data_IF_289037660922
#
_entry.id   IF_289037660922
#
_cell.length_a   1.000
_cell.length_b   1.000
_cell.length_c   1.000
_cell.angle_alpha   90.00
_cell.angle_beta   90.00
_cell.angle_gamma   90.00
#
_symmetry.space_group_name_H-M   'P 1'
#
loop_
_entity.id
_entity.type
_entity.pdbx_description
1 polymer ?
#
# COMPACT_ATOMS: atom_id res chain seq x y z
N UNK A 1 -29.61 -12.57 -6.55
CA UNK A 1 -30.19 -13.92 -7.03
C UNK A 1 -28.88 -14.93 -7.32
N UNK A 2 -29.09 -16.01 -7.03
CA UNK A 2 -28.26 -17.16 -7.18
C UNK A 2 -26.85 -17.07 -7.32
N UNK A 3 -25.59 -17.69 -6.50
CA UNK A 3 -25.94 -19.54 -6.71
C UNK A 3 -25.32 -19.80 -4.82
N UNK A 4 -25.96 -20.81 -4.81
CA UNK A 4 -24.81 -21.78 -3.52
C UNK A 4 -24.13 -23.45 -4.04
N UNK A 5 -23.50 -23.89 -3.48
CA UNK A 5 -23.27 -25.22 -3.84
C UNK A 5 -21.94 -25.03 -4.08
N UNK A 6 -21.02 -25.44 -3.46
CA UNK A 6 -20.61 -26.77 -1.86
C UNK A 6 -20.34 -27.70 -2.71
N UNK A 7 -18.96 -27.90 -1.97
CA UNK A 7 -18.46 -29.73 -2.09
C UNK A 7 -17.23 -29.45 -0.80
N UNK A 8 -17.13 -30.60 -0.09
CA UNK A 8 -16.25 -30.66 0.95
C UNK A 8 -15.39 -31.92 0.73
N UNK A 9 -14.03 -31.08 1.48
CA UNK A 9 -12.99 -31.40 2.25
C UNK A 9 -12.13 -31.85 3.21
N UNK A 10 -12.09 -33.02 4.09
CA UNK A 10 -12.15 -32.93 5.53
C UNK A 10 -10.70 -33.79 5.36
N UNK A 11 -10.22 -33.79 6.82
CA UNK A 11 -8.81 -34.78 7.30
C UNK A 11 -7.44 -33.85 7.01
N UNK A 12 -6.62 -33.70 8.13
CA UNK A 12 -6.54 -34.01 9.27
C UNK A 12 -5.88 -33.58 10.61
N UNK A 13 -5.98 -33.67 11.86
CA UNK A 13 -5.18 -33.04 13.04
C UNK A 13 -3.75 -34.21 12.75
N UNK A 14 -2.65 -33.47 13.31
CA UNK A 14 -1.79 -33.79 13.78
C UNK A 14 -1.04 -32.62 15.18
N UNK A 15 -0.62 -32.77 16.13
CA UNK A 15 0.27 -31.79 17.26
C UNK A 15 1.80 -32.10 17.44
N UNK A 16 2.54 -31.11 17.84
CA UNK A 16 3.70 -31.56 18.38
C UNK A 16 4.03 -29.84 18.70
N UNK A 17 4.25 -29.85 20.15
CA UNK A 17 4.95 -28.72 20.54
C UNK A 17 6.65 -28.19 19.93
N UNK A 18 7.12 -27.10 19.83
CA UNK A 18 8.54 -26.81 20.44
C UNK A 18 8.82 -24.98 20.44
N UNK A 19 9.36 -24.64 21.33
CA UNK A 19 9.76 -23.55 21.29
C UNK A 19 9.29 -22.56 21.11
N UNK A 20 8.95 -21.55 22.06
CA UNK A 20 8.73 -20.05 21.98
C UNK A 20 9.86 -18.76 22.64
N UNK A 21 10.57 -18.34 21.78
CA UNK A 21 11.28 -17.26 22.24
C UNK A 21 11.44 -16.17 21.10
N UNK A 22 11.75 -16.56 19.88
CA UNK A 22 11.73 -15.34 18.83
C UNK A 22 10.46 -14.50 18.79
N UNK A 23 9.16 -14.55 19.11
CA UNK A 23 7.80 -13.96 19.07
C UNK A 23 8.22 -12.73 20.12
N UNK A 24 8.75 -12.88 21.26
CA UNK A 24 9.17 -11.91 22.26
C UNK A 24 9.40 -10.68 21.90
N UNK A 25 10.80 -10.84 21.07
CA UNK A 25 11.79 -9.64 20.57
C UNK A 25 10.74 -9.14 19.39
N UNK A 26 9.84 -9.76 18.88
CA UNK A 26 9.48 -8.97 18.11
C UNK A 26 8.58 -8.23 18.14
N UNK A 27 7.48 -8.35 18.44
CA UNK A 27 6.43 -7.77 19.56
C UNK A 27 7.28 -6.59 20.13
N UNK A 28 8.03 -6.33 21.32
CA UNK A 28 8.79 -5.27 22.06
C UNK A 28 9.33 -4.18 21.20
N UNK A 29 10.21 -4.56 19.92
CA UNK A 29 10.68 -3.63 18.91
C UNK A 29 9.27 -3.09 18.18
N UNK A 30 8.42 -3.26 18.43
CA UNK A 30 6.86 -2.97 17.91
C UNK A 30 6.51 -1.77 18.92
N UNK A 31 6.07 -1.74 20.35
CA UNK A 31 5.80 -1.37 21.18
C UNK A 31 7.02 -0.21 21.35
N UNK A 32 7.99 -0.48 21.09
CA UNK A 32 8.95 1.02 21.63
C UNK A 32 9.00 1.88 20.20
N UNK A 33 8.39 1.42 19.73
CA UNK A 33 8.48 2.37 17.92
C UNK A 33 7.15 3.03 18.10
N UNK A 34 6.21 2.34 18.45
CA UNK A 34 4.64 3.03 18.70
C UNK A 34 4.97 4.46 19.61
N UNK A 35 5.51 3.90 21.39
CA UNK A 35 5.74 4.75 22.28
C UNK A 35 6.80 6.21 21.70
N UNK A 36 7.57 6.04 20.72
CA UNK A 36 8.19 7.26 20.40
C UNK A 36 7.70 8.09 19.86
N UNK A 37 6.62 7.58 19.18
CA UNK A 37 5.76 8.50 18.01
C UNK A 37 4.46 9.11 18.74
N UNK A 38 4.31 8.61 19.51
CA UNK A 38 3.69 9.72 20.83
C UNK A 38 4.26 10.78 21.58
N UNK A 39 5.55 10.26 22.48
CA UNK A 39 6.20 11.46 22.93
C UNK A 39 6.21 12.67 22.25
N UNK A 40 6.95 12.75 21.26
CA UNK A 40 7.34 13.77 20.19
C UNK A 40 6.17 14.16 19.39
N UNK A 41 5.00 14.07 19.50
CA UNK A 41 3.61 14.97 19.96
C UNK A 41 2.94 15.34 21.12
N UNK A 42 3.38 15.08 22.06
CA UNK A 42 3.08 16.27 23.64
C UNK A 42 4.12 16.92 24.16
N UNK A 43 5.22 16.61 23.11
CA UNK A 43 6.19 17.81 23.56
C UNK A 43 6.11 19.54 22.65
N UNK A 44 4.88 20.03 22.06
CA UNK A 44 4.96 20.75 21.84
C UNK A 44 3.98 21.65 22.39
N UNK A 45 2.71 21.50 23.39
CA UNK A 45 1.65 21.67 23.72
C UNK A 45 2.16 22.12 25.31
N UNK A 46 3.10 22.41 26.07
CA UNK A 46 3.20 22.91 27.10
C UNK A 46 4.30 23.98 27.52
N UNK A 47 4.98 24.78 26.43
CA UNK A 47 5.63 25.79 26.37
C UNK A 47 5.67 27.43 26.16
N UNK A 48 4.28 27.80 26.46
CA UNK A 48 3.56 28.88 26.87
C UNK A 48 2.30 29.45 27.50
N UNK A 49 2.66 29.15 28.78
CA UNK A 49 2.01 29.89 29.94
C UNK A 49 2.90 30.34 30.94
N UNK A 50 4.15 30.56 30.55
CA UNK A 50 4.51 31.86 32.06
C UNK A 50 4.85 33.34 31.32
N UNK A 51 4.62 34.39 32.26
CA UNK A 51 4.99 35.63 32.35
C UNK A 51 4.34 36.78 31.34
N UNK A 52 3.19 37.73 31.63
CA UNK A 52 3.09 38.82 31.56
C UNK A 52 4.05 39.69 32.44
N UNK A 53 4.77 41.09 31.44
CA UNK A 53 4.86 42.31 31.60
C UNK A 53 5.59 42.69 30.79
N UNK A 54 5.17 43.88 29.89
CA UNK A 54 4.98 45.28 30.09
C UNK A 54 5.81 46.50 29.25
N UNK A 55 5.37 47.18 29.15
CA UNK A 55 5.87 48.24 28.49
C UNK A 55 6.42 47.83 26.90
N UNK A 56 6.42 49.15 25.87
CA UNK A 56 6.20 50.63 26.06
C UNK A 56 6.37 51.31 24.73
N UNK A 57 5.77 51.96 23.68
CA UNK A 57 5.81 52.79 22.53
C UNK A 57 7.18 52.95 22.32
N UNK A 58 7.53 52.97 20.62
CA UNK A 58 8.24 53.95 19.69
C UNK A 58 8.29 53.66 18.48
N UNK A 59 8.11 53.94 17.67
CA UNK A 59 8.36 54.04 16.25
C UNK A 59 9.92 53.93 15.87
N UNK A 60 10.38 53.33 14.43
CA UNK A 60 10.93 54.51 13.58
C UNK A 60 11.40 53.71 12.46
N UNK A 61 11.56 53.59 11.30
CA UNK A 61 12.40 53.10 10.26
C UNK A 61 11.36 53.34 8.88
N UNK A 62 11.85 53.99 7.57
CA UNK A 62 11.17 54.74 6.68
C UNK A 62 11.90 53.72 5.15
N UNK A 63 11.18 53.75 4.15
CA UNK A 63 11.82 53.56 2.80
C UNK A 63 11.89 51.78 2.38
N UNK A 64 11.38 51.42 1.32
CA UNK A 64 10.94 52.06 0.00
C UNK A 64 9.74 51.33 -0.40
N UNK A 65 9.45 51.97 -1.98
CA UNK A 65 8.53 51.68 -2.75
C UNK A 65 8.52 50.52 -3.65
N UNK A 66 7.05 49.73 -3.70
CA UNK A 66 6.77 49.42 -4.77
C UNK A 66 5.59 49.28 -4.86
N UNK A 67 4.39 50.38 -6.04
CA UNK A 67 2.92 49.86 -5.60
C UNK A 67 2.49 49.62 -7.16
N UNK A 68 1.58 48.52 -6.91
CA UNK A 68 0.05 48.49 -8.17
C UNK A 68 -0.52 47.70 -7.26
N UNK A 69 -1.48 47.93 -6.38
CA UNK A 69 -2.89 47.78 -6.56
C UNK A 69 -4.21 46.94 -7.17
N UNK A 70 -4.55 46.31 -5.98
CA UNK A 70 -5.48 45.69 -6.18
C UNK A 70 -6.15 45.58 -4.62
N UNK A 71 -6.15 46.76 -3.82
CA UNK A 71 -6.75 46.39 -1.89
C UNK A 71 -7.82 46.94 -2.20
N UNK A 72 -9.27 45.89 -1.46
CA UNK A 72 -10.26 46.55 -1.21
C UNK A 72 -10.60 47.48 0.31
N UNK A 73 -10.36 48.79 0.38
CA UNK A 73 -9.91 49.52 1.50
C UNK A 73 -11.12 49.57 1.96
N UNK A 74 -10.73 49.26 2.74
CA UNK A 74 -11.65 49.57 4.36
C UNK A 74 -11.37 51.01 5.35
N UNK A 75 -11.89 51.68 4.02
CA UNK A 75 -11.28 53.50 4.88
C UNK A 75 -12.27 53.32 6.23
N UNK A 76 -11.20 53.85 7.17
CA UNK A 76 -11.53 53.88 8.74
C UNK A 76 -11.90 55.70 8.63
N UNK A 77 -13.16 55.90 8.49
CA UNK A 77 -13.36 57.45 8.43
C UNK A 77 -13.76 57.15 10.21
N UNK A 78 -13.89 58.63 11.17
CA UNK A 78 -14.20 58.54 12.39
C UNK A 78 -15.98 58.50 12.37
N UNK A 79 -16.43 58.78 11.40
CA UNK A 79 -17.99 58.58 10.68
C UNK A 79 -18.37 57.15 10.65
N UNK A 80 -17.40 56.14 10.06
CA UNK A 80 -17.89 54.61 9.69
C UNK A 80 -17.47 54.17 11.09
N UNK A 81 -16.57 54.83 12.28
CA UNK A 81 -16.57 53.82 13.47
C UNK A 81 -17.80 54.32 14.90
N UNK A 82 -18.38 55.38 14.06
CA UNK A 82 -19.58 55.74 15.41
C UNK A 82 -20.87 55.20 14.58
N UNK A 83 -20.79 55.00 13.44
CA UNK A 83 -21.95 53.99 12.65
C UNK A 83 -22.11 52.91 12.92
N UNK A 84 -20.65 52.30 13.08
CA UNK A 84 -20.32 50.67 13.69
C UNK A 84 -20.79 50.07 15.19
N UNK A 85 -20.83 51.40 15.94
CA UNK A 85 -21.06 51.21 17.23
C UNK A 85 -22.51 51.44 17.21
N UNK A 86 -22.81 52.38 17.02
CA UNK A 86 -24.42 52.67 17.40
C UNK A 86 -25.62 51.45 16.36
N UNK A 87 -24.96 50.71 15.79
CA UNK A 87 -25.55 49.41 14.80
C UNK A 87 -25.99 48.04 16.24
N UNK A 88 -24.95 48.31 16.51
CA UNK A 88 -24.75 47.55 18.00
C UNK A 88 -25.85 47.61 18.94
N UNK A 89 -25.69 48.72 19.21
CA UNK A 89 -26.52 49.26 20.92
C UNK A 89 -27.87 49.75 20.13
N UNK A 90 -28.52 49.62 19.07
CA UNK A 90 -29.91 49.29 18.43
C UNK A 90 -30.46 48.02 18.58
N UNK A 91 -29.22 47.13 18.10
CA UNK A 91 -29.58 45.53 18.09
C UNK A 91 -29.68 45.20 19.66
N UNK A 92 -29.30 45.68 20.61
CA UNK A 92 -29.30 45.20 22.13
C UNK A 92 -30.21 46.13 23.09
N UNK A 93 -30.86 47.34 22.40
CA UNK A 93 -31.92 47.65 22.57
C UNK A 93 -33.53 47.05 22.36
N UNK A 94 -33.51 46.48 21.16
CA UNK A 94 -34.30 45.81 20.63
C UNK A 94 -34.58 44.63 20.92
N UNK A 95 -33.54 44.21 21.28
CA UNK A 95 -33.23 42.30 21.72
C UNK A 95 -33.86 42.34 23.27
N UNK A 96 -33.62 43.39 24.07
CA UNK A 96 -34.02 43.63 25.42
C UNK A 96 -35.68 43.96 25.90
N UNK A 97 -35.81 44.65 24.42
CA UNK A 97 -37.64 44.93 24.19
C UNK A 97 -38.09 43.52 24.05
N UNK A 98 -37.46 42.79 22.85
CA UNK A 98 -38.21 41.24 22.37
C UNK A 98 -38.33 40.26 23.97
N UNK A 99 -37.12 40.29 24.07
CA UNK A 99 -36.98 39.26 24.78
C UNK A 99 -37.02 39.45 26.46
N UNK A 100 -37.31 40.55 27.26
CA UNK A 100 -37.80 40.81 28.60
C UNK A 100 -36.48 41.19 29.29
N UNK A 101 -35.17 40.95 28.62
CA UNK A 101 -34.15 40.99 29.40
C UNK A 101 -33.41 39.36 29.13
N UNK A 102 -34.06 38.15 28.78
CA UNK A 102 -33.66 37.44 28.75
C UNK A 102 -32.18 36.93 28.21
N UNK A 103 -32.02 37.67 27.00
CA UNK A 103 -31.05 37.34 26.12
C UNK A 103 -29.91 38.87 26.53
N UNK A 104 -28.65 38.31 26.79
CA UNK A 104 -27.46 39.10 27.59
C UNK A 104 -27.10 40.07 26.11
N UNK A 105 -27.03 41.41 26.58
CA UNK A 105 -26.32 42.10 25.33
C UNK A 105 -24.80 41.40 24.75
N UNK A 106 -24.46 42.05 23.38
CA UNK A 106 -23.66 41.89 22.51
C UNK A 106 -22.30 42.88 23.05
N UNK A 107 -21.66 42.13 23.34
CA UNK A 107 -20.21 42.86 23.95
C UNK A 107 -19.13 43.80 22.88
N UNK A 108 -19.43 43.59 21.66
CA UNK A 108 -18.29 44.21 20.25
C UNK A 108 -18.47 44.02 19.35
N UNK A 109 -18.39 44.56 18.56
CA UNK A 109 -18.71 44.30 17.20
C UNK A 109 -17.34 43.62 16.36
N UNK A 110 -17.67 42.97 15.58
CA UNK A 110 -16.49 42.12 15.05
C UNK A 110 -15.73 43.11 13.67
N UNK A 111 -14.07 43.67 14.13
CA UNK A 111 -13.68 44.47 12.78
C UNK A 111 -12.65 43.59 12.12
N UNK A 112 -12.61 42.43 12.15
CA UNK A 112 -12.00 41.35 11.39
C UNK A 112 -12.44 39.88 10.63
N UNK A 113 -12.23 39.32 9.70
CA UNK A 113 -13.19 38.38 9.07
C UNK A 113 -13.40 37.06 9.93
N UNK A 114 -14.45 37.05 10.32
CA UNK A 114 -14.83 35.70 11.29
C UNK A 114 -13.55 34.34 11.43
N UNK A 115 -12.96 34.25 9.55
CA UNK A 115 -12.25 32.88 9.54
C UNK A 115 -10.17 33.25 10.64
N UNK A 116 -10.32 34.31 10.98
CA UNK A 116 -8.81 34.42 11.27
C UNK A 116 -9.16 34.72 12.90
N UNK A 117 -10.46 35.23 13.46
CA UNK A 117 -10.51 34.89 14.90
C UNK A 117 -10.55 34.33 15.49
N UNK A 118 -9.97 34.10 16.56
CA UNK A 118 -9.54 33.37 18.07
C UNK A 118 -11.05 32.51 17.87
N UNK A 119 -10.50 30.73 17.92
CA UNK A 119 -11.85 30.01 18.22
C UNK A 119 -12.56 30.60 20.12
N UNK A 120 -11.73 30.85 20.92
CA UNK A 120 -13.12 31.69 21.88
C UNK A 120 -13.77 32.48 21.43
N UNK A 121 -13.35 33.84 20.96
CA UNK A 121 -14.16 34.73 20.32
C UNK A 121 -15.13 34.28 19.42
N UNK A 122 -15.02 33.30 18.28
CA UNK A 122 -15.65 32.94 17.45
C UNK A 122 -16.95 32.00 17.70
N UNK A 123 -16.31 31.32 19.36
CA UNK A 123 -17.51 30.52 19.90
C UNK A 123 -18.51 31.37 20.79
N UNK A 124 -18.13 32.20 21.03
CA UNK A 124 -18.72 33.11 21.58
C UNK A 124 -20.09 34.30 20.63
N UNK A 125 -19.25 34.15 19.58
CA UNK A 125 -20.21 34.68 18.67
C UNK A 125 -21.06 33.93 17.80
N UNK A 126 -20.95 32.58 17.49
CA UNK A 126 -21.79 31.89 17.46
C UNK A 126 -22.76 31.37 18.14
N UNK A 127 -22.79 31.59 19.81
CA UNK A 127 -23.75 31.44 20.78
C UNK A 127 -24.89 32.57 20.48
N UNK A 128 -24.06 33.94 20.45
CA UNK A 128 -24.72 35.43 21.04
C UNK A 128 -25.94 35.02 19.31
N UNK A 129 -24.84 34.84 18.29
CA UNK A 129 -26.49 34.59 16.66
C UNK A 129 -27.00 33.62 16.91
N UNK A 130 -26.86 32.69 17.87
CA UNK A 130 -27.81 31.97 17.78
C UNK A 130 -28.95 32.14 18.96
N UNK A 131 -28.46 32.74 19.84
CA UNK A 131 -29.39 33.40 21.03
C UNK A 131 -30.22 34.53 20.58
N UNK A 132 -29.93 35.40 19.78
CA UNK A 132 -30.43 36.43 18.65
C UNK A 132 -31.58 35.94 17.58
N UNK A 133 -31.26 35.33 17.10
CA UNK A 133 -32.40 34.25 15.94
C UNK A 133 -33.25 33.44 16.48
N UNK A 134 -32.99 32.34 17.50
CA UNK A 134 -34.02 32.17 18.78
C UNK A 134 -35.25 32.84 19.06
N UNK A 135 -34.42 33.97 19.52
CA UNK A 135 -35.53 34.94 20.35
C UNK A 135 -36.73 35.55 19.63
N UNK A 136 -35.95 36.20 17.62
CA UNK A 136 -36.99 36.51 16.77
C UNK A 136 -37.98 35.10 16.04
N UNK A 137 -37.24 33.91 15.97
CA UNK A 137 -37.69 32.54 15.25
C UNK A 137 -39.18 32.53 16.63
N UNK A 138 -39.18 33.00 17.99
CA UNK A 138 -39.84 32.11 19.07
C UNK A 138 -40.50 33.73 19.41
N UNK A 139 -40.77 34.85 18.67
CA UNK A 139 -41.89 35.77 18.63
C UNK A 139 -43.20 35.25 17.13
N UNK A 140 -41.80 34.65 15.71
CA UNK A 140 -42.32 34.34 14.95
C UNK A 140 -43.44 32.61 14.58
N UNK A 141 -42.97 31.80 15.76
CA UNK A 141 -43.32 31.37 15.88
C UNK A 141 -43.25 30.54 17.34
N UNK A 142 -44.22 30.70 18.21
CA UNK A 142 -43.95 30.12 20.12
C UNK A 142 -43.97 28.72 19.99
N UNK A 143 -42.31 28.68 20.60
CA UNK A 143 -42.38 27.34 21.03
C UNK A 143 -41.80 26.37 19.88
N UNK A 144 -41.70 26.71 18.36
CA UNK A 144 -41.07 26.35 17.43
C UNK A 144 -39.99 27.08 16.69
N UNK A 145 -38.97 27.94 17.49
CA UNK A 145 -37.92 28.40 17.06
C UNK A 145 -36.55 27.33 16.69
N UNK A 146 -36.90 26.35 17.26
CA UNK A 146 -35.48 25.32 16.98
C UNK A 146 -35.94 24.74 15.52
N UNK A 147 -37.07 24.25 15.32
CA UNK A 147 -37.86 23.28 14.11
C UNK A 147 -37.71 24.46 13.19
N UNK A 148 -38.22 25.73 12.84
CA UNK A 148 -38.09 26.93 12.01
C UNK A 148 -36.18 27.10 11.78
N UNK A 149 -35.38 27.11 13.05
CA UNK A 149 -34.35 27.56 12.25
C UNK A 149 -33.47 26.52 11.55
N UNK A 150 -33.73 24.95 12.13
CA UNK A 150 -33.55 23.77 11.27
C UNK A 150 -33.95 24.03 9.77
N UNK A 151 -34.74 24.13 9.33
CA UNK A 151 -35.77 24.84 8.19
C UNK A 151 -34.94 25.58 7.49
N UNK A 152 -34.73 26.50 7.77
CA UNK A 152 -33.94 27.96 7.21
C UNK A 152 -32.90 27.43 6.91
N UNK A 153 -32.07 26.44 8.06
CA UNK A 153 -30.34 25.46 7.70
C UNK A 153 -30.42 24.42 6.41
N UNK A 154 -32.04 23.76 6.32
CA UNK A 154 -32.11 22.63 5.20
C UNK A 154 -32.00 23.49 4.34
N UNK A 155 -33.28 24.79 3.55
CA UNK A 155 -33.67 25.43 2.47
C UNK A 155 -31.87 25.83 2.18
N UNK A 156 -30.77 26.28 2.86
CA UNK A 156 -29.76 26.83 2.62
C UNK A 156 -28.63 25.31 2.39
N UNK A 157 -29.06 24.38 2.70
CA UNK A 157 -27.80 23.42 2.25
C UNK A 157 -28.63 22.68 1.05
N UNK A 158 -29.83 22.40 0.45
CA UNK A 158 -30.17 21.86 -0.11
C UNK A 158 -29.95 22.28 -1.99
N UNK A 159 -29.60 23.45 -2.16
CA UNK A 159 -29.09 24.15 -3.67
C UNK A 159 -27.85 23.76 -4.04
N UNK A 160 -26.31 23.37 -2.70
CA UNK A 160 -24.80 22.90 -3.09
C UNK A 160 -25.28 21.54 -2.50
N UNK A 161 -25.92 21.27 -1.82
CA UNK A 161 -25.41 19.50 -1.39
C UNK A 161 -26.21 18.85 -2.37
N UNK A 162 -27.36 18.91 -2.97
CA UNK A 162 -28.48 17.47 -3.77
C UNK A 162 -27.41 17.20 -5.02
N UNK A 163 -27.00 18.26 -5.32
CA UNK A 163 -26.39 18.60 -6.73
C UNK A 163 -24.38 17.40 -6.44
N UNK A 164 -24.32 17.85 -5.31
CA UNK A 164 -22.98 16.69 -5.23
C UNK A 164 -23.22 15.25 -4.83
N UNK A 165 -24.07 15.37 -3.94
CA UNK A 165 -24.43 13.96 -3.74
C UNK A 165 -25.35 13.16 -4.22
N UNK A 166 -25.83 13.82 -5.09
CA UNK A 166 -26.06 13.11 -6.71
C UNK A 166 -25.04 12.59 -7.42
N UNK A 167 -24.15 13.62 -7.86
CA UNK A 167 -23.07 13.11 -9.08
C UNK A 167 -21.79 12.06 -7.81
N UNK A 168 -21.58 12.46 -6.50
CA UNK A 168 -21.33 11.16 -5.74
C UNK A 168 -21.82 9.68 -5.82
N UNK A 169 -22.86 9.73 -5.63
CA UNK A 169 -23.43 8.65 -5.63
C UNK A 169 -23.37 8.29 -7.45
N UNK A 170 -23.55 8.72 -8.47
CA UNK A 170 -23.58 8.66 -9.78
C UNK A 170 -21.98 8.00 -10.20
N UNK A 171 -20.78 8.52 -9.30
CA UNK A 171 -19.76 8.21 -9.84
C UNK A 171 -19.15 6.98 -8.87
N UNK A 172 -19.85 6.57 -7.97
CA UNK A 172 -19.87 5.36 -6.59
C UNK A 172 -20.40 4.12 -7.66
N UNK A 173 -21.39 3.96 -8.08
CA UNK A 173 -22.24 3.35 -9.19
C UNK A 173 -21.21 2.89 -10.18
N UNK A 174 -20.98 3.77 -10.85
CA UNK A 174 -20.27 3.44 -12.17
C UNK A 174 -19.20 2.77 -11.78
N UNK A 175 -18.59 3.18 -11.07
CA UNK A 175 -16.84 2.42 -10.60
C UNK A 175 -17.40 1.11 -9.77
N UNK A 176 -18.87 0.35 -8.87
CA UNK A 176 -19.13 -0.23 -8.36
C UNK A 176 -19.52 -1.33 -9.73
N UNK A 177 -20.12 -0.89 -10.66
CA UNK A 177 -20.31 -1.77 -11.64
C UNK A 177 -19.12 -2.36 -12.74
N UNK A 178 -18.21 -1.41 -12.76
CA UNK A 178 -16.79 -1.82 -13.51
C UNK A 178 -16.03 -2.81 -12.67
N UNK A 179 -16.37 -2.81 -11.32
CA UNK A 179 -15.51 -3.60 -10.01
C UNK A 179 -16.10 -4.85 -9.95
N UNK A 180 -17.86 -5.04 -10.49
CA UNK A 180 -18.56 -6.61 -10.70
C UNK A 180 -17.94 -6.88 -11.88
N UNK A 181 -17.75 -6.07 -13.18
CA UNK A 181 -17.24 -6.59 -14.60
C UNK A 181 -15.78 -6.49 -14.63
N UNK A 182 -15.14 -6.48 -13.92
CA UNK A 182 -13.57 -6.70 -13.55
C UNK A 182 -13.52 -8.66 -13.37
N UNK A 183 -12.37 -9.30 -14.51
CA UNK A 183 -12.12 -10.22 -14.07
C UNK A 183 -11.15 -10.56 -13.08
N UNK A 184 -10.15 -9.56 -13.47
CA UNK A 184 -8.53 -9.67 -13.04
C UNK A 184 -8.82 -9.08 -11.47
N UNK A 185 -8.35 -9.81 -10.61
CA UNK A 185 -8.36 -9.24 -8.86
C UNK A 185 -7.32 -8.22 -9.02
N UNK A 186 -6.60 -7.45 -9.68
CA UNK A 186 -5.22 -6.18 -9.94
C UNK A 186 -5.98 -5.61 -10.03
N UNK A 187 -7.44 -5.60 -11.02
CA UNK A 187 -8.20 -4.30 -11.59
C UNK A 187 -9.41 -3.63 -10.32
N UNK A 188 -9.79 -5.22 -9.80
CA UNK A 188 -10.52 -4.82 -8.74
C UNK A 188 -9.98 -4.23 -7.30
N UNK A 189 -8.69 -4.58 -7.26
CA UNK A 189 -7.82 -4.03 -5.80
C UNK A 189 -7.75 -2.39 -6.55
N UNK A 190 -7.67 -1.97 -7.83
CA UNK A 190 -7.84 -0.92 -7.76
C UNK A 190 -9.12 0.40 -8.14
N UNK A 191 -9.67 -0.47 -8.68
CA UNK A 191 -11.23 -0.25 -8.56
C UNK A 191 -11.80 0.53 -7.29
N UNK A 192 -11.37 -0.56 -6.07
CA UNK A 192 -11.79 -0.51 -4.91
C UNK A 192 -10.83 0.19 -4.14
N UNK A 193 -9.54 0.91 -4.45
CA UNK A 193 -8.96 1.74 -3.97
C UNK A 193 -9.10 3.03 -4.24
N UNK A 194 -9.88 3.14 -5.40
CA UNK A 194 -10.93 4.30 -5.46
C UNK A 194 -11.63 4.65 -4.25
N UNK A 195 -12.95 3.91 -4.08
CA UNK A 195 -14.01 3.82 -3.20
C UNK A 195 -13.21 3.53 -2.02
N UNK A 196 -11.69 3.23 -0.99
CA UNK A 196 -11.88 3.11 -0.22
C UNK A 196 -10.92 3.75 0.50
N UNK A 197 -10.71 5.15 -0.05
CA UNK A 197 -9.89 6.23 0.63
C UNK A 197 -10.35 6.56 2.03
N UNK A 198 -9.35 6.82 3.00
CA UNK A 198 -9.81 6.97 4.38
C UNK A 198 -11.03 7.77 4.99
N UNK A 199 -11.09 8.88 4.05
CA UNK A 199 -11.96 9.95 4.30
C UNK A 199 -13.36 9.67 3.61
N UNK A 200 -13.20 8.96 2.48
CA UNK A 200 -14.39 8.64 1.08
C UNK A 200 -15.62 7.73 2.17
N UNK A 201 -15.11 6.67 2.70
CA UNK A 201 -16.05 5.13 2.82
C UNK A 201 -15.41 4.85 3.71
N UNK A 202 -16.39 4.68 4.83
CA UNK A 202 -15.79 3.45 6.34
C UNK A 202 -15.56 2.50 5.90
N UNK A 203 -15.36 1.08 6.44
CA UNK A 203 -15.15 -0.54 5.97
C UNK A 203 -16.72 -1.13 6.11
N UNK A 204 -17.24 -0.33 6.94
CA UNK A 204 -18.82 -0.82 7.40
C UNK A 204 -19.70 -0.43 6.10
N UNK A 205 -19.18 1.02 5.02
CA UNK A 205 -20.42 1.52 4.34
C UNK A 205 -19.83 0.54 2.98
N UNK A 206 -18.25 0.43 3.27
CA UNK A 206 -18.32 -0.44 1.52
C UNK A 206 -18.56 -1.91 1.91
N UNK A 207 -18.52 -2.40 2.74
CA UNK A 207 -19.18 -4.14 3.15
C UNK A 207 -20.56 -3.94 2.57
N UNK A 208 -21.19 -2.82 3.06
CA UNK A 208 -22.68 -2.91 2.70
C UNK A 208 -23.19 -2.52 1.16
N UNK A 209 -22.14 -1.45 0.43
CA UNK A 209 -22.33 -1.78 -1.47
C UNK A 209 -21.71 -2.75 -1.71
N UNK A 210 -21.13 -3.40 -1.50
CA UNK A 210 -20.18 -4.63 -2.31
C UNK A 210 -20.59 -5.94 -1.07
N UNK A 211 -21.55 -6.65 -1.16
CA UNK A 211 -21.87 -7.78 -0.59
C UNK A 211 -21.10 -8.87 -0.61
N UNK A 212 -19.99 -9.48 0.36
CA UNK A 212 -19.20 -10.98 0.45
C UNK A 212 -17.80 -10.09 0.48
N UNK A 213 -17.94 -8.50 0.23
CA UNK A 213 -16.25 -8.29 0.60
C UNK A 213 -15.71 -8.26 1.94
N UNK A 214 -14.33 -8.59 2.14
CA UNK A 214 -13.58 -9.03 3.38
C UNK A 214 -13.06 -8.05 3.71
N UNK A 215 -13.03 -7.52 5.35
CA UNK A 215 -11.99 -6.49 5.21
C UNK A 215 -10.81 -5.89 5.75
N UNK A 216 -9.88 -7.86 5.27
CA UNK A 216 -9.00 -7.95 4.41
C UNK A 216 -8.26 -7.30 3.17
N UNK A 217 -9.36 -7.55 2.29
CA UNK A 217 -9.19 -6.61 0.43
C UNK A 217 -9.62 -4.94 0.63
N UNK A 218 -10.61 -4.40 1.73
CA UNK A 218 -10.17 -3.08 2.13
C UNK A 218 -8.85 -2.68 2.41
N UNK A 219 -8.42 -3.53 3.43
CA UNK A 219 -6.59 -2.64 3.93
C UNK A 219 -6.15 -3.27 2.80
N UNK A 220 -6.02 -3.84 2.27
CA UNK A 220 -5.65 -4.33 1.05
C UNK A 220 -5.28 -3.23 -0.55
N UNK A 221 -6.27 -2.87 -0.65
CA UNK A 221 -6.92 -1.90 -1.09
C UNK A 221 -6.36 -0.22 -0.96
N UNK A 222 -6.49 -0.38 0.39
CA UNK A 222 -5.82 0.93 1.19
C UNK A 222 -4.19 0.89 1.12
N UNK A 223 -3.58 0.01 1.18
CA UNK A 223 -2.25 -0.09 1.03
C UNK A 223 -2.26 -0.18 -0.22
N UNK A 224 -2.90 -0.57 -1.15
CA UNK A 224 -2.61 -0.43 -2.51
C UNK A 224 -2.39 0.85 -2.57
N UNK A 225 -3.25 1.99 -2.16
CA UNK A 225 -3.42 3.47 -2.41
C UNK A 225 -2.07 4.20 -1.98
N UNK A 226 -1.98 3.86 -1.33
CA UNK A 226 -0.70 4.55 0.09
C UNK A 226 0.63 3.96 -0.71
N UNK A 227 0.78 2.75 -1.21
CA UNK A 227 1.88 2.49 -2.04
C UNK A 227 2.26 3.27 -3.42
N UNK A 228 1.43 2.69 -4.41
CA UNK A 228 1.28 2.97 -5.75
C UNK A 228 0.63 4.24 -5.86
N UNK A 229 -0.77 4.83 -5.63
CA UNK A 229 -1.98 5.95 -5.57
C UNK A 229 -3.03 5.49 -6.09
N UNK A 230 -3.96 5.69 -5.47
CA UNK A 230 -5.01 4.92 -5.91
C UNK A 230 -5.76 5.26 -7.48
N UNK A 231 -6.57 4.05 -8.12
CA UNK A 231 -6.68 3.73 -9.18
C UNK A 231 -5.29 3.76 -10.18
N UNK A 232 -4.26 3.44 -9.84
CA UNK A 232 -3.07 3.37 -10.21
C UNK A 232 -2.68 1.91 -10.10
N UNK A 233 -2.11 1.42 -11.98
CA UNK A 233 -2.13 -0.01 -12.47
C UNK A 233 -1.01 -0.37 -11.57
N UNK A 234 -1.00 -1.29 -10.79
CA UNK A 234 0.43 -1.95 -10.42
C UNK A 234 1.11 -2.37 -11.32
N UNK A 235 2.43 -1.90 -11.35
CA UNK A 235 3.42 -2.43 -12.23
C UNK A 235 3.39 -3.89 -12.88
N UNK A 236 4.11 -3.79 -14.05
CA UNK A 236 4.29 -5.10 -14.78
C UNK A 236 4.70 -6.25 -13.52
N UNK A 237 3.97 -7.19 -13.41
CA UNK A 237 4.14 -8.10 -12.47
C UNK A 237 5.19 -9.14 -13.23
N UNK A 238 6.52 -9.48 -13.23
CA UNK A 238 7.69 -9.80 -13.01
C UNK A 238 7.04 -11.19 -12.67
N UNK A 239 7.06 -12.44 -13.26
CA UNK A 239 6.38 -13.95 -12.62
C UNK A 239 7.46 -14.27 -12.04
N UNK A 240 7.00 -14.55 -10.91
CA UNK A 240 8.09 -14.20 -9.47
C UNK A 240 8.15 -16.09 -9.63
N UNK A 241 9.26 -16.53 -10.34
CA UNK A 241 9.96 -18.04 -10.63
C UNK A 241 10.25 -18.47 -9.29
N UNK A 242 9.85 -19.30 -8.80
CA UNK A 242 9.69 -19.76 -7.62
C UNK A 242 10.97 -20.75 -7.59
N UNK A 243 12.24 -20.21 -7.49
CA UNK A 243 13.20 -20.75 -7.26
C UNK A 243 13.51 -22.22 -6.06
N UNK A 244 13.16 -23.27 -6.55
CA UNK A 244 12.61 -24.52 -5.93
C UNK A 244 14.36 -25.60 -5.29
N UNK A 245 15.35 -24.83 -5.86
CA UNK A 245 16.74 -25.16 -4.88
C UNK A 245 17.79 -24.60 -5.29
N UNK A 246 18.25 -24.23 -4.08
CA UNK A 246 19.69 -22.86 -3.97
C UNK A 246 20.91 -23.14 -5.67
N UNK A 247 20.62 -21.66 -6.35
CA UNK A 247 21.17 -21.57 -7.39
C UNK A 247 22.65 -22.16 -7.49
N UNK A 248 23.93 -21.65 -6.07
CA UNK A 248 25.04 -21.72 -6.14
C UNK A 248 25.36 -23.28 -6.23
N UNK A 249 24.95 -23.72 -5.25
CA UNK A 249 24.86 -25.77 -4.89
C UNK A 249 25.01 -26.02 -6.03
N UNK A 250 23.63 -25.62 -7.36
CA UNK A 250 23.13 -26.76 -8.69
C UNK A 250 24.76 -25.96 -9.58
N UNK A 251 25.03 -24.94 -9.83
CA UNK A 251 26.15 -24.39 -10.44
C UNK A 251 27.95 -25.27 -10.07
N UNK A 252 27.54 -25.26 -8.81
CA UNK A 252 28.82 -25.73 -8.07
C UNK A 252 28.33 -27.40 -8.75
N UNK A 253 27.72 -28.58 -8.67
CA UNK A 253 27.57 -29.19 -9.28
C UNK A 253 27.43 -29.65 -10.75
N UNK A 254 26.75 -28.59 -11.25
CA UNK A 254 27.18 -28.84 -12.33
C UNK A 254 28.61 -28.43 -13.38
N UNK A 255 28.79 -27.83 -12.65
CA UNK A 255 30.75 -27.46 -13.19
C UNK A 255 31.69 -28.59 -13.01
N UNK A 256 31.69 -29.46 -11.99
CA UNK A 256 31.96 -30.73 -11.56
C UNK A 256 31.76 -31.70 -12.43
N UNK A 257 30.29 -31.79 -12.77
CA UNK A 257 29.44 -32.95 -13.58
C UNK A 257 29.54 -32.48 -15.16
N UNK A 258 30.01 -31.36 -15.31
CA UNK A 258 30.54 -30.85 -17.01
C UNK A 258 32.08 -30.96 -17.02
N UNK A 259 32.79 -31.56 -16.23
CA UNK A 259 34.49 -31.17 -16.41
C UNK A 259 34.84 -31.76 -17.58
N UNK A 260 35.36 -31.39 -18.41
CA UNK A 260 36.26 -32.19 -19.70
C UNK A 260 36.61 -33.57 -18.82
N UNK A 261 37.12 -34.05 -17.83
CA UNK A 261 37.97 -35.28 -17.18
C UNK A 261 37.25 -36.16 -17.25
N UNK A 262 35.57 -35.69 -17.43
CA UNK A 262 34.56 -37.14 -17.46
C UNK A 262 34.33 -37.28 -18.45
N UNK A 263 34.84 -36.95 -19.64
CA UNK A 263 33.66 -36.41 -20.71
C UNK A 263 34.76 -36.89 -22.18
N UNK A 264 34.00 -38.04 -23.29
CA UNK A 264 35.14 -37.90 -24.28
C UNK A 264 33.90 -37.95 -25.43
N UNK A 265 34.46 -36.80 -26.54
CA UNK A 265 33.91 -36.79 -27.31
C UNK A 265 33.97 -38.18 -28.37
N UNK A 266 32.89 -38.37 -29.17
CA UNK A 266 33.34 -39.57 -29.64
C UNK A 266 34.04 -39.42 -31.24
N UNK A 267 34.45 -40.15 -31.98
CA UNK A 267 35.08 -39.70 -33.32
C UNK A 267 33.74 -40.43 -34.20
N UNK A 268 32.70 -40.96 -34.08
CA UNK A 268 31.63 -41.38 -34.71
C UNK A 268 30.13 -41.31 -33.94
N UNK A 269 29.26 -40.84 -34.64
CA UNK A 269 27.82 -40.03 -34.13
C UNK A 269 27.74 -38.78 -33.80
N UNK A 270 26.92 -38.07 -34.55
CA UNK A 270 26.12 -36.92 -34.19
C UNK A 270 24.67 -36.87 -33.21
N UNK A 271 24.87 -35.59 -32.82
CA UNK A 271 23.42 -34.97 -32.15
C UNK A 271 22.93 -33.78 -32.80
N UNK A 272 21.73 -33.45 -33.49
CA UNK A 272 21.22 -32.61 -33.98
C UNK A 272 20.33 -31.83 -33.27
N UNK A 273 20.71 -31.06 -32.99
CA UNK A 273 20.13 -29.71 -32.18
C UNK A 273 19.01 -29.11 -33.32
N UNK A 274 18.04 -29.17 -32.74
CA UNK A 274 16.88 -27.58 -33.04
C UNK A 274 16.95 -26.40 -32.25
N UNK A 275 17.19 -25.59 -32.92
CA UNK A 275 16.70 -24.19 -32.57
C UNK A 275 15.95 -23.60 -32.37
N UNK A 276 14.84 -23.11 -31.85
CA UNK A 276 13.99 -22.11 -31.65
C UNK A 276 13.31 -21.24 -32.82
N UNK A 277 14.31 -20.77 -33.24
CA UNK A 277 14.82 -20.17 -34.90
C UNK A 277 14.69 -21.23 -36.01
N UNK A 278 14.66 -22.40 -35.86
CA UNK A 278 14.41 -23.31 -36.89
C UNK A 278 15.65 -23.54 -37.24
N UNK A 279 16.78 -23.35 -36.83
CA UNK A 279 17.89 -23.99 -37.44
C UNK A 279 18.17 -25.13 -36.91
N UNK A 280 18.90 -25.99 -37.27
CA UNK A 280 19.32 -27.27 -36.68
C UNK A 280 20.88 -27.38 -36.78
N UNK A 281 21.71 -27.50 -35.84
CA UNK A 281 22.72 -27.07 -35.55
C UNK A 281 23.41 -29.24 -34.96
N UNK A 282 24.76 -29.72 -36.09
CA UNK A 282 24.69 -31.28 -35.83
C UNK A 282 26.33 -30.85 -34.73
N UNK A 283 26.10 -31.68 -33.83
CA UNK A 283 27.11 -31.79 -32.78
C UNK A 283 27.56 -32.69 -32.69
N UNK A 284 29.01 -33.52 -32.24
CA UNK A 284 29.31 -34.55 -32.13
C UNK A 284 28.97 -35.17 -30.88
N UNK A 285 28.73 -36.50 -30.58
CA UNK A 285 28.08 -37.04 -29.46
C UNK A 285 29.14 -37.48 -28.67
N UNK A 286 28.68 -36.53 -27.02
CA UNK A 286 29.40 -36.74 -26.49
C UNK A 286 29.42 -38.09 -25.19
N UNK A 287 30.24 -38.58 -24.89
CA UNK A 287 29.83 -39.80 -23.83
C UNK A 287 30.52 -39.60 -22.40
N UNK A 288 30.07 -40.13 -21.24
CA UNK A 288 30.64 -40.12 -20.23
C UNK A 288 31.58 -41.13 -19.93
N UNK A 289 32.60 -40.93 -19.45
CA UNK A 289 34.03 -41.81 -19.01
C UNK A 289 33.37 -42.63 -17.81
N UNK A 290 32.31 -42.02 -17.37
CA UNK A 290 31.97 -42.74 -15.72
C UNK A 290 30.81 -42.98 -15.21
N UNK A 291 30.21 -43.59 -15.18
CA UNK A 291 28.80 -43.70 -14.14
C UNK A 291 28.42 -42.81 -12.75
N UNK A 292 26.61 -42.33 -13.38
CA UNK A 292 26.44 -41.74 -11.96
C UNK A 292 26.85 -41.64 -10.65
N UNK A 293 26.78 -43.05 -10.31
CA UNK A 293 27.14 -43.36 -9.12
C UNK A 293 28.59 -43.17 -8.47
N UNK A 294 29.51 -43.18 -9.51
CA UNK A 294 31.04 -42.91 -9.32
C UNK A 294 31.19 -41.78 -8.99
N UNK A 295 30.84 -41.07 -9.94
CA UNK A 295 30.73 -39.90 -10.33
C UNK A 295 30.02 -38.85 -8.90
N UNK A 296 28.97 -38.86 -8.77
CA UNK A 296 28.60 -39.07 -7.26
C UNK A 296 29.38 -38.97 -5.79
N UNK A 297 29.94 -40.18 -6.27
CA UNK A 297 30.76 -40.47 -4.77
C UNK A 297 32.31 -39.30 -5.19
N UNK A 298 33.02 -39.66 -6.08
CA UNK A 298 33.82 -38.41 -6.64
C UNK A 298 33.58 -36.88 -6.24
N UNK A 299 32.14 -36.30 -6.87
CA UNK A 299 31.40 -35.41 -5.82
C UNK A 299 31.55 -34.80 -4.73
N UNK A 300 30.72 -36.09 -3.86
CA UNK A 300 31.35 -35.96 -2.43
C UNK A 300 32.75 -35.82 -1.84
N UNK A 301 33.81 -36.30 -2.58
CA UNK A 301 34.80 -36.24 -1.76
C UNK A 301 35.22 -34.83 -1.89
N UNK A 302 35.36 -34.93 -2.98
CA UNK A 302 35.62 -33.05 -3.68
C UNK A 302 34.97 -32.50 -2.18
N UNK A 303 33.41 -32.53 -2.29
CA UNK A 303 33.16 -31.26 -1.63
C UNK A 303 33.33 -30.99 -0.16
N UNK A 304 33.94 -32.56 0.11
CA UNK A 304 34.78 -32.73 1.73
C UNK A 304 36.19 -32.05 1.52
N UNK A 305 36.45 -32.07 0.90
CA UNK A 305 38.03 -31.48 1.05
C UNK A 305 37.94 -30.46 0.87
N UNK A 306 37.07 -29.79 0.10
CA UNK A 306 36.83 -27.98 -0.26
C UNK A 306 36.21 -27.60 0.84
N UNK A 307 35.34 -28.26 1.82
CA UNK A 307 34.58 -27.65 3.32
C UNK A 307 33.08 -27.49 2.01
N UNK A 308 32.47 -27.77 1.46
CA UNK A 308 31.73 -27.59 0.13
C UNK A 308 30.19 -28.34 1.01
N UNK A 309 29.09 -28.07 1.40
CA UNK A 309 28.18 -28.55 1.47
C UNK A 309 27.36 -28.94 0.14
N UNK A 310 27.25 -29.80 -0.17
CA UNK A 310 26.09 -30.39 -1.93
C UNK A 310 24.44 -30.42 -1.55
N UNK A 311 23.85 -30.69 -2.70
CA UNK A 311 22.93 -30.44 -2.56
C UNK A 311 22.38 -32.39 -1.96
N UNK A 312 21.07 -32.94 -1.66
CA UNK A 312 21.14 -33.89 -1.55
C UNK A 312 20.97 -34.97 -2.81
N UNK A 313 21.46 -36.37 -2.12
CA UNK A 313 21.84 -37.45 -3.56
C UNK A 313 20.76 -37.27 -4.39
N UNK A 314 19.30 -37.38 -3.73
CA UNK A 314 18.32 -37.46 -5.04
C UNK A 314 18.17 -36.90 -5.67
N UNK A 315 18.55 -35.55 -5.48
CA UNK A 315 18.67 -34.29 -6.19
C UNK A 315 20.17 -33.98 -7.52
N UNK A 316 20.41 -34.50 -6.96
CA UNK A 316 22.18 -34.82 -7.91
C UNK A 316 21.99 -36.31 -8.76
N UNK A 317 21.39 -36.77 -8.34
CA UNK A 317 20.97 -38.17 -9.48
C UNK A 317 19.84 -37.63 -10.06
N UNK A 318 19.16 -36.45 -9.80
CA UNK A 318 18.27 -35.79 -10.55
C UNK A 318 18.77 -34.82 -11.86
N UNK A 319 19.60 -34.58 -10.88
CA UNK A 319 20.76 -33.70 -12.49
C UNK A 319 21.28 -34.17 -13.26
N UNK A 320 21.72 -35.66 -12.55
CA UNK A 320 22.62 -36.51 -13.28
C UNK A 320 21.38 -37.04 -14.55
N UNK A 321 20.68 -37.61 -14.05
CA UNK A 321 19.44 -38.09 -15.05
C UNK A 321 19.40 -37.25 -16.29
N UNK A 322 19.00 -35.73 -15.73
CA UNK A 322 17.99 -34.45 -16.78
C UNK A 322 19.43 -34.53 -17.52
N UNK A 323 20.56 -34.49 -17.41
CA UNK A 323 21.53 -33.94 -18.23
C UNK A 323 22.23 -35.70 -19.10
N UNK A 324 21.74 -35.98 -19.59
CA UNK A 324 21.56 -37.34 -19.88
C UNK A 324 22.71 -37.10 -20.82
N UNK A 325 24.02 -38.13 -20.90
CA UNK A 325 25.12 -38.33 -21.33
C UNK A 325 24.92 -39.59 -22.27
N UNK A 326 25.19 -39.92 -23.76
CA UNK A 326 24.93 -41.06 -24.03
C UNK A 326 26.05 -42.47 -23.38
N UNK A 327 24.87 -43.35 -22.78
CA UNK A 327 25.76 -44.79 -22.67
C UNK A 327 25.74 -45.52 -23.59
N UNK A 328 27.33 -45.94 -23.71
CA UNK A 328 27.61 -47.31 -24.81
C UNK A 328 27.97 -48.24 -24.17
N UNK A 329 27.18 -49.60 -24.32
CA UNK A 329 27.93 -50.60 -24.23
C UNK A 329 28.54 -50.95 -24.86
N UNK A 330 29.65 -50.86 -24.51
CA UNK A 330 30.82 -51.91 -25.27
C UNK A 330 30.43 -52.70 -25.95
N UNK A 331 30.38 -52.64 -27.46
CA UNK A 331 30.56 -53.73 -28.34
C UNK A 331 31.20 -55.09 -28.17
N UNK A 332 30.69 -56.28 -27.74
CA UNK A 332 32.02 -57.04 -27.70
C UNK A 332 32.47 -57.60 -28.94
N UNK A 333 33.60 -56.78 -29.25
CA UNK A 333 34.15 -56.99 -30.57
C UNK A 333 35.71 -56.61 -30.16
N UNK A 334 36.67 -56.64 -29.53
CA UNK A 334 37.86 -56.52 -29.12
C UNK A 334 38.49 -57.82 -29.36
N UNK A 335 38.13 -58.38 -29.86
CA UNK A 335 39.19 -59.59 -29.95
C UNK A 335 40.32 -58.82 -31.02
N UNK A 336 41.41 -59.80 -29.79
CA UNK A 336 42.78 -59.07 -30.12
C UNK A 336 43.16 -59.77 -31.57
N UNK A 337 43.68 -58.91 -33.04
CA UNK A 337 44.43 -59.56 -33.80
C UNK A 337 45.76 -59.56 -33.28
N UNK A 338 45.98 -60.52 -32.68
CA UNK A 338 47.69 -60.77 -31.76
C UNK A 338 47.90 -61.78 -33.07
N UNK A 339 49.69 -61.14 -33.72
CA UNK A 339 50.08 -61.42 -34.92
C UNK A 339 50.19 -62.54 -34.65
N UNK A 340 50.07 -63.74 -35.46
CA UNK A 340 50.49 -65.10 -35.95
C UNK A 340 51.26 -64.84 -37.19
N UNK A 341 52.59 -64.96 -36.60
CA UNK A 341 53.46 -64.20 -37.49
C UNK A 341 55.03 -65.12 -36.93
N UNK A 342 54.48 -66.34 -37.62
CA UNK A 342 55.82 -67.62 -36.13
C UNK A 342 55.44 -68.43 -36.83
N UNK A 343 55.43 -69.08 -37.90
CA UNK A 343 55.63 -70.46 -38.60
C UNK A 343 56.13 -70.72 -39.89
N UNK A 344 56.76 -71.69 -39.99
CA UNK A 344 57.66 -71.37 -41.77
C UNK A 344 58.61 -70.41 -41.91
N UNK A 345 59.81 -70.45 -41.70
CA UNK A 345 61.11 -71.03 -42.26
C UNK A 345 62.12 -71.54 -40.81
N UNK A 346 61.98 -73.29 -41.28
CA UNK A 346 62.82 -74.13 -41.20
C UNK A 346 63.03 -75.02 -42.67
N UNK A 347 64.15 -75.31 -43.52
CA UNK A 347 64.60 -76.23 -44.63
C UNK A 347 64.53 -75.63 -45.57
#
# INVERSE_FOLDING_TARGET
MCCKDASSAQICKNTSDDTPEATLQQSRNLQTRTENYAEQCHSETENSAEQCHSETLSQTGVSTTYTLSQESSWSTSLEGQIHLTDGIENLNNTLMSLSGGQVSPIKFQLKAPLREVQSSTRRYLKRKAKEVVHTVLNHLAPGQSSDMFQLLYEDNCHEDTEQSDKTELEITDTILQLYCEAENNALKRQLLSLLSLPNAHSKSKLQKLIPGLTKWEIDQSRAHAASHGAGSLPGPMEPGYRHRMNKEKLEHALSFFLDPKFHQICSYGTKDLHCDNGQTVTIPQVVRTTCHSSLLQMYKSYCSETGFVPLSDSTLYKILSTCSASKRTNLTGLDNIATDGAAAVDD
#
